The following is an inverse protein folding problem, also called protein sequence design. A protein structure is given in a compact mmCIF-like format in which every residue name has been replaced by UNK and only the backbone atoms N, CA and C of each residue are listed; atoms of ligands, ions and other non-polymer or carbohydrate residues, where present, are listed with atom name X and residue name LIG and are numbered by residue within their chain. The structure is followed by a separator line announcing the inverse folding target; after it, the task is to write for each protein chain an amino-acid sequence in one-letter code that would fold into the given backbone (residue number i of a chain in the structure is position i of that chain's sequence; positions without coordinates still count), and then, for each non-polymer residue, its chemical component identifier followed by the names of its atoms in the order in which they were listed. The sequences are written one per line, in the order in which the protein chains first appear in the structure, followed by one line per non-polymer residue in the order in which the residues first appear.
data_IF_678861018019
#
_entry.id   IF_678861018019
#
_cell.length_a   1.000
_cell.length_b   1.000
_cell.length_c   1.000
_cell.angle_alpha   90.00
_cell.angle_beta   90.00
_cell.angle_gamma   90.00
#
_symmetry.space_group_name_H-M   'P 1'
#
loop_
_entity.id
_entity.type
_entity.pdbx_description
1 polymer ?
#
# COMPACT_ATOMS: atom_id res chain seq x y z
N UNK A 1 -11.01 12.72 0.09
CA UNK A 1 -10.93 12.00 1.40
C UNK A 1 -10.12 10.33 1.24
N UNK A 2 -8.98 10.18 1.42
CA UNK A 2 -8.27 8.50 0.79
C UNK A 2 -7.79 8.27 2.23
N UNK A 3 -8.28 6.85 2.47
CA UNK A 3 -8.19 6.04 3.63
C UNK A 3 -7.08 5.00 3.70
N UNK A 4 -6.31 4.66 4.56
CA UNK A 4 -5.36 3.71 4.54
C UNK A 4 -5.89 2.62 4.62
N UNK A 5 -5.79 1.30 3.64
CA UNK A 5 -6.79 0.19 3.33
C UNK A 5 -6.08 -0.73 4.77
N UNK A 6 -5.13 -0.48 5.52
CA UNK A 6 -4.59 -1.36 6.59
C UNK A 6 -5.10 -0.96 7.79
N UNK A 7 -4.98 0.43 8.28
CA UNK A 7 -5.34 0.61 9.71
C UNK A 7 -6.39 1.83 9.49
N UNK A 8 -6.96 2.22 8.85
CA UNK A 8 -8.09 3.08 8.55
C UNK A 8 -7.92 4.60 8.88
N UNK A 9 -6.59 5.25 8.62
CA UNK A 9 -6.13 6.53 8.70
C UNK A 9 -6.34 6.89 7.41
N UNK A 10 -6.87 8.32 7.41
CA UNK A 10 -8.05 9.01 6.90
C UNK A 10 -7.29 10.49 6.14
N UNK A 11 -6.57 11.17 5.27
CA UNK A 11 -6.48 12.21 4.50
C UNK A 11 -7.29 12.56 3.92
N UNK A 12 -7.29 13.69 3.57
CA UNK A 12 -8.13 14.67 2.28
C UNK A 12 -7.03 14.90 1.34
N UNK A 13 -6.08 14.92 1.26
CA UNK A 13 -4.61 15.24 -0.10
C UNK A 13 -3.70 13.97 0.45
N UNK A 14 -3.36 13.15 -0.40
CA UNK A 14 -2.36 11.84 0.03
C UNK A 14 -1.38 12.42 0.28
N UNK A 15 -0.19 12.66 0.84
CA UNK A 15 1.09 12.85 1.14
C UNK A 15 2.05 11.73 0.35
N UNK A 16 2.99 12.38 -0.05
CA UNK A 16 3.87 11.44 -1.23
C UNK A 16 4.51 10.40 -0.66
N UNK A 17 4.74 10.55 1.34
CA UNK A 17 4.92 9.37 2.03
C UNK A 17 3.96 8.10 1.92
N UNK A 18 2.91 8.37 1.04
CA UNK A 18 2.05 6.84 1.01
C UNK A 18 2.11 6.69 -0.01
N UNK A 19 2.12 5.29 -0.06
CA UNK A 19 2.12 4.21 -1.19
C UNK A 19 1.15 3.49 -1.86
N UNK A 20 0.91 3.58 -3.01
CA UNK A 20 -0.33 2.97 -3.47
C UNK A 20 -0.14 1.22 -3.74
N UNK A 21 -1.02 0.56 -4.07
CA UNK A 21 -0.64 -0.94 -4.36
C UNK A 21 -1.96 -1.28 -5.03
N UNK A 22 -1.69 -2.53 -6.27
CA UNK A 22 -2.83 -2.70 -6.70
C UNK A 22 -3.45 -4.34 -5.90
N UNK A 23 -4.37 -4.28 -5.73
CA UNK A 23 -4.88 -5.46 -5.23
C UNK A 23 -5.85 -6.02 -6.08
N UNK A 24 -6.92 -6.95 -6.21
CA UNK A 24 -8.02 -7.34 -7.20
C UNK A 24 -8.89 -6.17 -7.00
N UNK A 25 -9.08 -5.92 -5.89
CA UNK A 25 -10.59 -4.59 -5.61
C UNK A 25 -9.85 -3.38 -6.33
N UNK A 26 -8.42 -3.39 -7.14
CA UNK A 26 -7.99 -2.18 -7.18
C UNK A 26 -6.93 -1.67 -6.60
N UNK A 27 -6.73 0.00 -6.95
CA UNK A 27 -5.31 0.77 -6.42
C UNK A 27 -5.85 0.77 -4.97
N UNK A 28 -5.30 0.51 -4.49
CA UNK A 28 -5.14 0.47 -2.36
C UNK A 28 -4.20 1.74 -1.91
N UNK A 29 -4.32 2.76 -0.93
CA UNK A 29 -3.31 3.54 -0.22
C UNK A 29 -3.07 2.89 0.98
N UNK A 30 -1.89 3.24 1.25
CA UNK A 30 -1.25 2.68 2.33
C UNK A 30 -0.28 3.61 3.00
N UNK A 31 -0.57 4.56 4.08
CA UNK A 31 0.07 5.17 4.77
C UNK A 31 1.36 4.67 5.51
N UNK A 32 2.26 5.77 5.34
CA UNK A 32 3.74 5.57 5.71
C UNK A 32 4.08 4.31 6.62
N UNK A 33 3.59 4.56 7.79
CA UNK A 33 3.72 3.52 8.83
C UNK A 33 3.51 2.29 8.46
N UNK A 34 2.05 1.99 7.98
CA UNK A 34 1.95 0.46 7.35
C UNK A 34 2.46 -0.03 6.26
N UNK A 35 2.88 0.92 5.27
CA UNK A 35 3.71 0.38 4.30
C UNK A 35 5.35 -0.18 5.05
N UNK A 36 5.66 0.68 6.04
CA UNK A 36 6.98 0.42 6.52
C UNK A 36 6.95 -0.85 7.42
N UNK A 37 6.36 -0.90 8.30
CA UNK A 37 5.10 -2.42 8.72
C UNK A 37 5.37 -3.33 7.97
N UNK A 38 4.96 -3.73 7.14
CA UNK A 38 4.24 -4.59 5.99
C UNK A 38 5.10 -4.67 4.87
N UNK A 39 6.99 -4.20 4.83
CA UNK A 39 7.74 -4.48 3.36
C UNK A 39 7.31 -5.70 2.65
N UNK A 40 6.79 -7.08 3.29
CA UNK A 40 6.06 -7.92 1.99
C UNK A 40 5.02 -7.98 1.53
N UNK A 41 4.26 -6.83 2.04
CA UNK A 41 2.86 -6.99 0.77
C UNK A 41 3.63 -5.96 -0.49
N UNK A 42 4.21 -5.41 0.06
CA UNK A 42 4.71 -3.90 -1.07
C UNK A 42 6.01 -4.94 -2.31
N UNK A 43 6.32 -5.82 -2.13
CA UNK A 43 6.50 -7.04 -2.62
C UNK A 43 5.90 -7.45 -3.16
N UNK A 44 5.06 -7.06 -4.48
CA UNK A 44 4.56 -7.84 -5.48
C UNK A 44 5.18 -9.34 -5.85
N UNK A 45 4.56 -10.57 -5.39
CA UNK A 45 4.54 -11.73 -5.75
C UNK A 45 5.88 -11.86 -6.91
N UNK A 46 7.08 -11.90 -7.01
CA UNK A 46 8.08 -12.49 -7.82
C UNK A 46 7.79 -13.64 -8.51
N UNK A 47 7.32 -13.52 -9.40
CA UNK A 47 6.76 -15.01 -10.50
C UNK A 47 7.98 -15.92 -10.45
N UNK A 48 7.98 -16.91 -9.50
CA UNK A 48 9.08 -17.61 -9.10
C UNK A 48 9.94 -17.93 -10.51
N UNK A 49 9.66 -17.82 -11.78
CA UNK A 49 10.56 -17.93 -12.83
C UNK A 49 11.77 -16.29 -12.74
N UNK A 50 11.55 -15.76 -11.96
CA UNK A 50 12.83 -14.74 -12.31
C UNK A 50 13.88 -14.90 -10.50
N UNK A 51 13.73 -16.56 -10.03
CA UNK A 51 14.39 -16.72 -9.57
C UNK A 51 15.63 -17.89 -9.98
#
# INVERSE_FOLDING_TARGET
MTSCAVCGTTVDEVPVTWSSQVSERGPQWLCERCTRENPRSIEGRLDEAWW
#
